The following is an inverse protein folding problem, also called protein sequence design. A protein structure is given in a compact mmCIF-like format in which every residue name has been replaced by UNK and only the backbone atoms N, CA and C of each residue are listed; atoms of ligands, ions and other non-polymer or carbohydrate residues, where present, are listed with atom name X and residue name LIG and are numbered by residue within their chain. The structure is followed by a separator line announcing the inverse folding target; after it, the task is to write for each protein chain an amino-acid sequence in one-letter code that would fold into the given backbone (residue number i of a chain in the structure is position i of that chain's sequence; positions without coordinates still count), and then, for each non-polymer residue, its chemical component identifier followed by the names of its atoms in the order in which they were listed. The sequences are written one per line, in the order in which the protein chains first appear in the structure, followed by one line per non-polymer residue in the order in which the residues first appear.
data_IF_834361839797
#
_entry.id   IF_834361839797
#
_cell.length_a   1.000
_cell.length_b   1.000
_cell.length_c   1.000
_cell.angle_alpha   90.00
_cell.angle_beta   90.00
_cell.angle_gamma   90.00
#
_symmetry.space_group_name_H-M   'P 1'
#
loop_
_entity.id
_entity.type
_entity.pdbx_description
1 polymer ?
#
# COMPACT_ATOMS: atom_id res chain seq x y z
N UNK A 1 0.05 -44.31 49.28
CA UNK A 1 -0.78 -43.12 49.43
C UNK A 1 -0.23 -42.21 48.33
N UNK A 2 1.08 -41.94 47.44
CA UNK A 2 0.96 -41.22 46.03
C UNK A 2 0.59 -41.72 44.68
N UNK A 3 0.77 -43.44 44.87
CA UNK A 3 0.41 -44.70 43.84
C UNK A 3 -1.37 -44.52 43.36
N UNK A 4 -1.73 -44.31 44.56
CA UNK A 4 -3.07 -44.56 44.50
C UNK A 4 -3.56 -43.15 44.00
N UNK A 5 -3.55 -42.05 44.36
CA UNK A 5 -3.88 -40.66 44.26
C UNK A 5 -3.70 -40.65 42.34
N UNK A 6 -2.69 -41.08 41.52
CA UNK A 6 -2.81 -41.13 40.58
C UNK A 6 -3.89 -42.00 39.99
N UNK A 7 -4.11 -43.14 40.27
CA UNK A 7 -4.97 -44.24 39.72
C UNK A 7 -6.73 -43.33 40.54
N UNK A 8 -6.63 -42.36 41.23
CA UNK A 8 -8.23 -42.34 41.55
C UNK A 8 -8.54 -40.99 40.53
N UNK A 9 -7.35 -40.12 39.82
CA UNK A 9 -7.57 -39.27 39.30
C UNK A 9 -7.74 -39.46 38.23
N UNK A 10 -7.29 -40.73 37.43
CA UNK A 10 -7.27 -41.39 36.08
C UNK A 10 -8.70 -42.08 36.07
N UNK A 11 -9.57 -42.89 37.19
CA UNK A 11 -11.20 -43.06 37.37
C UNK A 11 -11.64 -41.93 37.36
N UNK A 12 -11.69 -40.41 37.69
CA UNK A 12 -12.49 -39.53 37.74
C UNK A 12 -12.27 -39.06 36.02
N UNK A 13 -11.40 -39.03 35.33
CA UNK A 13 -11.31 -38.22 34.06
C UNK A 13 -12.30 -39.24 33.05
N UNK A 14 -12.69 -40.64 33.15
CA UNK A 14 -13.26 -42.12 32.86
C UNK A 14 -14.42 -41.52 32.79
N UNK A 15 -15.21 -41.14 34.08
CA UNK A 15 -16.36 -40.80 34.38
C UNK A 15 -17.09 -39.77 33.82
N UNK A 16 -16.93 -38.88 33.18
CA UNK A 16 -17.12 -37.40 32.65
C UNK A 16 -17.62 -37.63 30.74
N UNK A 17 -17.22 -38.90 30.30
CA UNK A 17 -17.42 -39.40 29.19
C UNK A 17 -18.60 -39.77 28.92
N UNK A 18 -19.76 -40.55 29.56
CA UNK A 18 -20.70 -40.95 29.59
C UNK A 18 -22.28 -40.68 30.13
N UNK A 19 -22.43 -39.92 29.34
CA UNK A 19 -24.35 -40.00 29.51
C UNK A 19 -24.67 -38.04 28.89
N UNK A 20 -25.10 -38.29 27.84
CA UNK A 20 -26.51 -38.81 27.21
C UNK A 20 -27.45 -37.65 27.26
N UNK A 21 -28.39 -37.34 26.02
CA UNK A 21 -28.67 -36.66 25.96
C UNK A 21 -30.55 -36.75 26.66
N UNK A 22 -30.71 -35.48 27.12
CA UNK A 22 -32.48 -35.12 27.08
C UNK A 22 -32.94 -33.96 26.33
N UNK A 23 -33.72 -34.45 25.41
CA UNK A 23 -34.65 -33.12 24.92
C UNK A 23 -35.81 -33.28 25.98
N UNK A 24 -36.45 -32.01 25.88
CA UNK A 24 -37.84 -31.55 25.58
C UNK A 24 -38.44 -30.13 25.54
N UNK A 25 -39.19 -29.43 24.75
CA UNK A 25 -39.50 -28.42 24.41
C UNK A 25 -40.58 -27.14 25.17
N UNK A 26 -40.35 -26.48 24.84
CA UNK A 26 -41.02 -25.39 24.67
C UNK A 26 -40.81 -24.18 23.53
N UNK A 27 -42.04 -23.79 22.98
CA UNK A 27 -41.88 -22.65 22.09
C UNK A 27 -42.19 -21.74 22.79
N UNK A 28 -41.61 -20.57 22.68
CA UNK A 28 -42.07 -18.85 22.54
C UNK A 28 -41.35 -17.95 21.35
N UNK A 29 -42.46 -17.23 20.95
CA UNK A 29 -41.41 -16.75 19.42
C UNK A 29 -41.07 -15.36 20.01
N UNK A 30 -40.00 -15.29 19.79
CA UNK A 30 -39.68 -13.44 19.38
C UNK A 30 -38.82 -13.23 18.32
N UNK A 31 -38.59 -12.34 18.05
CA UNK A 31 -38.23 -12.19 16.44
C UNK A 31 -36.82 -12.09 16.01
N UNK A 32 -36.28 -12.92 14.85
CA UNK A 32 -34.57 -12.66 14.76
C UNK A 32 -34.62 -11.08 14.21
N UNK A 33 -33.38 -10.44 14.87
CA UNK A 33 -33.18 -9.63 13.18
C UNK A 33 -31.59 -9.86 12.87
N UNK A 34 -32.20 -9.55 11.63
CA UNK A 34 -31.87 -9.95 10.27
C UNK A 34 -30.56 -9.17 9.96
N UNK A 35 -29.66 -10.32 10.74
CA UNK A 35 -27.90 -9.37 10.01
C UNK A 35 -27.91 -10.38 8.71
N UNK A 36 -28.83 -9.61 7.67
CA UNK A 36 -27.80 -9.62 6.20
C UNK A 36 -26.94 -8.88 6.36
N UNK A 37 -25.49 -9.58 5.95
CA UNK A 37 -24.47 -8.82 5.32
C UNK A 37 -24.94 -7.88 3.73
N UNK A 38 -25.41 -7.07 3.94
CA UNK A 38 -25.80 -6.15 2.47
C UNK A 38 -24.29 -5.74 2.15
N UNK A 39 -23.59 -6.49 1.76
CA UNK A 39 -22.64 -5.94 0.60
C UNK A 39 -21.77 -7.90 -0.21
N UNK A 40 -22.77 -7.94 -1.05
CA UNK A 40 -22.87 -9.09 -1.51
C UNK A 40 -21.95 -9.03 -3.00
N UNK A 41 -20.69 -8.40 -3.13
CA UNK A 41 -20.20 -8.18 -4.27
C UNK A 41 -19.77 -9.78 -4.92
N UNK A 42 -20.54 -10.21 -5.44
CA UNK A 42 -20.28 -11.99 -6.43
C UNK A 42 -18.92 -11.05 -6.88
N UNK A 43 -17.76 -11.35 -6.43
CA UNK A 43 -16.72 -11.47 -7.34
C UNK A 43 -16.80 -12.82 -7.93
N UNK A 44 -16.85 -12.64 -9.45
CA UNK A 44 -16.93 -14.08 -9.99
C UNK A 44 -15.45 -14.65 -9.86
N UNK A 45 -15.55 -16.52 -9.81
CA UNK A 45 -14.19 -16.88 -9.89
C UNK A 45 -13.12 -16.40 -10.65
N UNK A 46 -13.22 -15.78 -11.08
CA UNK A 46 -11.99 -15.57 -12.69
C UNK A 46 -11.42 -14.22 -12.05
N UNK A 47 -12.41 -13.57 -11.59
CA UNK A 47 -11.82 -12.12 -11.23
C UNK A 47 -11.45 -12.40 -9.32
N UNK A 48 -11.85 -13.40 -8.36
CA UNK A 48 -10.87 -13.61 -7.69
C UNK A 48 -9.59 -14.58 -7.64
N UNK A 49 -9.40 -15.36 -8.76
CA UNK A 49 -8.22 -15.78 -9.08
C UNK A 49 -7.45 -15.29 -9.74
N UNK A 50 -7.78 -13.62 -10.66
CA UNK A 50 -6.70 -13.00 -11.40
C UNK A 50 -6.08 -11.97 -10.08
N UNK A 51 -6.91 -11.86 -9.19
CA UNK A 51 -6.28 -11.25 -7.76
C UNK A 51 -5.46 -11.67 -7.31
N UNK A 52 -5.79 -13.19 -6.62
CA UNK A 52 -4.61 -14.29 -6.47
C UNK A 52 -3.33 -14.26 -6.96
N UNK A 53 -3.13 -13.73 -8.14
CA UNK A 53 -2.06 -14.20 -9.41
C UNK A 53 -1.24 -12.50 -9.32
N UNK A 54 -1.51 -11.51 -8.17
CA UNK A 54 -0.76 -10.30 -8.32
C UNK A 54 -0.41 -9.76 -7.16
N UNK A 55 0.47 -8.93 -7.33
CA UNK A 55 0.97 -8.25 -6.19
C UNK A 55 1.08 -6.90 -6.01
N UNK A 56 0.43 -6.13 -5.08
CA UNK A 56 0.60 -4.80 -4.69
C UNK A 56 2.03 -3.88 -4.62
N UNK A 57 2.10 -3.22 -5.38
CA UNK A 57 3.58 -2.45 -5.12
C UNK A 57 2.89 -0.78 -4.65
N UNK A 58 3.21 -0.07 -4.78
CA UNK A 58 3.55 1.66 -4.41
C UNK A 58 4.21 2.02 -5.40
N UNK A 59 3.47 3.23 -6.21
CA UNK A 59 4.56 3.98 -6.94
C UNK A 59 4.43 5.38 -6.58
N UNK A 60 5.23 6.38 -6.41
CA UNK A 60 4.96 7.48 -6.25
C UNK A 60 5.01 8.61 -6.86
N UNK A 61 4.26 9.81 -7.76
CA UNK A 61 3.98 10.48 -7.96
C UNK A 61 3.87 11.94 -7.53
N UNK A 62 3.74 12.92 -8.42
CA UNK A 62 3.40 14.21 -8.07
C UNK A 62 1.80 14.35 -7.59
N UNK A 63 1.31 15.33 -6.89
CA UNK A 63 0.43 16.07 -6.42
C UNK A 63 -0.50 16.65 -7.86
N UNK A 64 -1.95 17.15 -7.72
CA UNK A 64 -1.60 18.49 -9.19
C UNK A 64 -1.15 19.48 -8.87
N UNK A 65 -0.39 19.65 -7.44
CA UNK A 65 -0.15 21.26 -7.12
C UNK A 65 1.36 21.34 -7.38
N UNK A 66 1.90 19.60 -7.40
CA UNK A 66 3.55 19.65 -8.24
C UNK A 66 4.44 19.56 -6.83
N UNK A 67 4.05 19.95 -5.39
CA UNK A 67 4.00 20.37 -3.97
C UNK A 67 4.60 19.00 -3.33
N UNK A 68 4.12 17.90 -3.69
CA UNK A 68 4.23 16.78 -2.78
C UNK A 68 3.91 15.48 -3.67
N UNK A 69 4.97 14.32 -2.80
CA UNK A 69 4.62 12.74 -3.75
C UNK A 69 2.98 12.04 -3.09
N UNK A 70 2.66 12.04 -3.93
CA UNK A 70 0.75 10.87 -3.78
C UNK A 70 1.71 9.43 -3.89
N UNK A 71 1.17 8.63 -3.08
CA UNK A 71 1.01 7.35 -3.28
C UNK A 71 -0.54 6.63 -4.61
N UNK A 72 0.41 6.06 -5.09
CA UNK A 72 -0.74 5.11 -6.43
C UNK A 72 -0.22 3.65 -6.72
N UNK A 73 -1.10 2.99 -5.76
CA UNK A 73 -0.93 1.19 -6.21
C UNK A 73 -1.04 0.78 -7.49
N UNK A 74 0.24 0.12 -7.93
CA UNK A 74 0.08 -0.90 -8.93
C UNK A 74 -0.24 -2.41 -8.37
N UNK A 75 -0.49 -3.43 -9.49
CA UNK A 75 -0.48 -4.36 -9.38
C UNK A 75 0.46 -4.99 -10.24
N UNK A 76 1.64 -6.29 -9.73
CA UNK A 76 2.44 -6.55 -10.87
C UNK A 76 1.96 -8.16 -10.38
N UNK A 77 2.15 -8.91 -11.45
CA UNK A 77 2.16 -10.31 -11.67
C UNK A 77 2.67 -10.90 -10.57
N UNK A 78 2.94 -11.80 -9.72
CA UNK A 78 3.38 -12.36 -8.88
C UNK A 78 4.19 -13.73 -8.76
N UNK A 79 4.25 -14.27 -10.38
CA UNK A 79 5.29 -14.85 -11.19
C UNK A 79 6.65 -13.74 -11.22
N UNK A 80 6.21 -12.83 -11.73
CA UNK A 80 7.25 -11.83 -11.79
C UNK A 80 8.14 -11.06 -10.19
N UNK A 81 7.04 -10.74 -9.54
CA UNK A 81 7.47 -10.20 -7.68
C UNK A 81 8.31 -11.59 -7.57
N UNK A 82 8.16 -12.79 -7.91
CA UNK A 82 8.86 -13.86 -7.10
C UNK A 82 10.38 -14.26 -7.56
N UNK A 83 10.34 -13.33 -8.29
CA UNK A 83 11.89 -13.82 -9.34
C UNK A 83 12.87 -12.82 -9.05
N UNK A 84 13.29 -12.21 -7.41
CA UNK A 84 13.37 -11.66 -6.30
C UNK A 84 13.64 -9.66 -6.34
N UNK A 85 14.13 -9.18 -5.85
CA UNK A 85 14.42 -7.75 -5.36
C UNK A 85 14.78 -7.11 -6.49
N UNK A 86 15.46 -7.59 -7.40
CA UNK A 86 16.21 -6.94 -8.60
C UNK A 86 14.98 -6.50 -9.50
N UNK A 87 14.28 -7.79 -9.83
CA UNK A 87 13.15 -8.12 -10.80
C UNK A 87 12.12 -7.24 -10.36
N UNK A 88 11.89 -7.35 -9.24
CA UNK A 88 10.36 -6.48 -8.74
C UNK A 88 11.02 -4.45 -9.12
N UNK A 89 12.05 -4.15 -8.42
CA UNK A 89 12.46 -2.70 -8.73
C UNK A 89 12.95 -1.91 -10.02
N UNK A 90 13.38 -3.41 -11.18
CA UNK A 90 13.26 -2.85 -12.22
C UNK A 90 11.38 -2.44 -12.93
N UNK A 91 10.64 -3.51 -12.52
CA UNK A 91 9.56 -3.45 -13.00
C UNK A 91 8.86 -1.97 -12.28
N UNK A 92 8.84 -1.78 -11.34
CA UNK A 92 8.78 -0.53 -10.39
C UNK A 92 9.32 0.46 -11.21
N UNK A 93 10.41 0.69 -11.17
CA UNK A 93 11.38 2.14 -12.23
C UNK A 93 10.52 2.08 -13.66
N UNK A 94 10.20 0.40 -14.85
CA UNK A 94 9.22 0.96 -15.53
C UNK A 94 7.73 1.25 -15.12
N UNK A 95 7.52 0.84 -14.67
CA UNK A 95 5.83 1.55 -14.29
C UNK A 95 6.37 3.37 -13.79
N UNK A 96 7.08 3.56 -13.27
CA UNK A 96 7.35 4.90 -12.81
C UNK A 96 7.69 5.93 -14.22
N UNK A 97 8.25 4.93 -15.11
CA UNK A 97 8.60 5.25 -16.37
C UNK A 97 7.53 5.50 -17.33
N UNK A 98 6.48 4.55 -16.91
CA UNK A 98 5.36 4.85 -17.82
C UNK A 98 4.19 6.31 -17.65
N UNK A 99 4.71 5.68 -16.25
CA UNK A 99 3.73 7.13 -15.41
C UNK A 99 2.59 6.87 -14.81
N UNK A 100 1.48 8.02 -14.41
CA UNK A 100 0.38 7.36 -13.55
C UNK A 100 -0.64 6.65 -14.57
N UNK A 101 -1.60 6.20 -13.85
CA UNK A 101 -2.88 5.62 -14.36
C UNK A 101 -3.93 6.43 -14.25
N UNK A 102 -3.62 7.02 -12.96
CA UNK A 102 -4.96 8.02 -12.95
C UNK A 102 -4.65 9.35 -13.43
N UNK A 103 -5.55 10.47 -13.78
CA UNK A 103 -5.66 11.92 -13.87
C UNK A 103 -5.20 13.11 -12.29
N UNK A 104 -5.43 11.87 -11.44
CA UNK A 104 -5.35 12.99 -9.87
C UNK A 104 -3.94 13.11 -9.84
N UNK A 105 -2.87 12.05 -10.40
CA UNK A 105 -1.49 13.12 -10.22
C UNK A 105 -0.55 13.30 -11.20
N UNK A 106 0.37 13.52 -11.30
CA UNK A 106 1.02 13.81 -12.16
C UNK A 106 2.51 13.14 -12.71
N UNK A 107 3.04 12.48 -13.64
CA UNK A 107 4.28 12.33 -14.41
C UNK A 107 5.27 13.03 -13.86
N UNK A 108 6.28 12.65 -13.24
CA UNK A 108 7.85 13.40 -12.77
C UNK A 108 8.84 12.77 -13.95
N UNK A 109 9.06 11.61 -14.03
CA UNK A 109 9.84 11.31 -14.47
C UNK A 109 9.44 12.38 -16.84
N UNK A 110 10.48 12.52 -17.29
CA UNK A 110 10.53 13.02 -18.39
C UNK A 110 10.08 11.83 -19.49
N UNK A 111 9.34 12.74 -20.45
CA UNK A 111 8.98 11.63 -21.47
C UNK A 111 10.24 11.38 -22.51
N UNK A 112 10.30 9.73 -22.89
CA UNK A 112 11.60 9.47 -23.14
C UNK A 112 13.03 8.89 -22.57
N UNK A 113 12.65 9.04 -21.60
CA UNK A 113 13.24 8.25 -20.75
C UNK A 113 13.35 7.19 -20.33
N UNK A 114 14.38 6.24 -20.57
CA UNK A 114 14.14 4.60 -20.17
C UNK A 114 15.33 4.10 -19.42
N UNK A 115 15.04 2.88 -18.98
CA UNK A 115 15.63 2.41 -17.50
C UNK A 115 16.49 1.53 -18.65
N UNK A 116 18.49 1.59 -18.33
CA UNK A 116 19.26 0.99 -19.72
C UNK A 116 19.15 -0.48 -19.21
N UNK A 117 19.25 -1.22 -18.11
CA UNK A 117 19.51 -2.14 -17.92
C UNK A 117 18.39 -2.90 -16.25
N UNK A 118 18.86 -3.73 -15.84
CA UNK A 118 18.15 -3.96 -14.73
C UNK A 118 18.61 -3.09 -13.40
N UNK A 119 17.83 -3.24 -12.36
CA UNK A 119 18.38 -2.66 -11.33
C UNK A 119 19.14 -3.30 -10.51
N UNK A 120 20.02 -2.87 -10.02
CA UNK A 120 21.14 -4.02 -9.08
C UNK A 120 21.29 -3.24 -7.98
N UNK A 121 21.08 -3.89 -7.11
CA UNK A 121 21.08 -3.74 -5.68
C UNK A 121 22.27 -4.60 -4.78
N UNK A 122 22.87 -3.72 -3.84
CA UNK A 122 24.32 -4.26 -3.51
C UNK A 122 23.92 -3.30 -2.26
N UNK A 123 24.44 -3.96 -1.05
CA UNK A 123 24.51 -3.54 -0.22
C UNK A 123 23.24 -2.40 0.54
N UNK A 124 22.06 -2.77 0.15
CA UNK A 124 20.40 -1.97 0.22
C UNK A 124 20.92 -0.72 -0.23
N UNK A 125 21.79 -0.77 -1.30
CA UNK A 125 21.91 0.41 -2.59
C UNK A 125 21.27 -0.12 -3.89
N UNK A 126 20.11 0.39 -4.45
CA UNK A 126 19.53 0.69 -5.80
C UNK A 126 20.33 1.27 -6.69
N UNK A 127 21.02 0.76 -7.28
CA UNK A 127 21.56 1.57 -8.89
C UNK A 127 20.52 1.48 -10.21
N UNK A 128 20.03 2.20 -10.41
CA UNK A 128 19.68 2.80 -11.46
C UNK A 128 20.19 3.35 -12.23
N UNK A 129 20.32 2.93 -13.78
CA UNK A 129 20.93 3.24 -14.69
C UNK A 129 20.01 3.74 -16.15
N UNK A 130 19.86 5.49 -15.98
CA UNK A 130 18.75 5.90 -16.51
C UNK A 130 19.10 6.17 -18.33
N UNK A 131 18.88 6.57 -18.99
CA UNK A 131 19.19 7.19 -20.26
C UNK A 131 18.99 8.93 -20.37
N UNK A 132 19.91 9.60 -21.03
CA UNK A 132 20.29 10.60 -20.74
C UNK A 132 18.93 11.92 -20.89
N UNK A 133 17.80 11.50 -21.66
CA UNK A 133 16.38 11.90 -21.59
C UNK A 133 15.91 12.52 -20.94
N UNK A 134 16.26 11.54 -19.53
CA UNK A 134 16.30 12.00 -17.60
C UNK A 134 16.16 13.24 -17.32
N UNK A 135 17.33 13.53 -17.91
CA UNK A 135 18.15 14.71 -17.53
C UNK A 135 17.80 16.23 -18.62
N UNK A 136 18.19 15.82 -19.91
CA UNK A 136 18.06 16.55 -20.71
C UNK A 136 16.31 17.48 -21.79
N UNK A 137 15.68 16.53 -20.65
CA UNK A 137 14.06 16.86 -20.68
C UNK A 137 13.53 17.15 -19.49
N UNK A 138 14.38 17.20 -18.51
CA UNK A 138 13.65 17.82 -17.60
C UNK A 138 12.95 19.41 -17.53
N UNK A 139 12.10 19.56 -16.65
CA UNK A 139 11.36 21.12 -17.00
C UNK A 139 12.55 21.96 -16.52
N UNK A 140 13.06 21.45 -15.02
CA UNK A 140 14.19 22.39 -14.41
C UNK A 140 13.07 22.65 -12.98
N UNK A 141 13.59 23.67 -12.27
CA UNK A 141 12.60 24.03 -10.90
C UNK A 141 13.18 22.90 -9.61
N UNK A 142 13.18 24.06 -8.93
CA UNK A 142 14.22 22.87 -7.92
C UNK A 142 13.39 21.76 -7.06
N UNK A 143 11.94 22.34 -6.60
CA UNK A 143 10.70 21.41 -6.13
C UNK A 143 10.93 20.01 -7.07
N UNK A 144 10.63 20.15 -8.38
CA UNK A 144 9.94 19.68 -9.25
C UNK A 144 11.22 18.54 -9.24
N UNK A 145 12.57 19.08 -9.80
CA UNK A 145 13.66 18.35 -9.38
C UNK A 145 13.83 17.18 -8.28
N UNK A 146 13.51 17.60 -7.21
CA UNK A 146 13.59 17.36 -5.76
C UNK A 146 12.65 15.65 -5.80
N UNK A 147 11.33 16.40 -6.58
CA UNK A 147 10.33 15.41 -6.54
C UNK A 147 10.79 14.37 -7.51
N UNK A 148 11.08 14.90 -8.49
CA UNK A 148 11.83 13.75 -9.55
C UNK A 148 12.79 12.36 -9.15
N UNK A 149 13.41 12.89 -8.36
CA UNK A 149 14.51 12.10 -7.92
C UNK A 149 14.06 11.66 -6.98
N UNK A 150 12.90 12.15 -5.76
CA UNK A 150 12.38 11.35 -4.41
C UNK A 150 11.06 10.06 -5.21
N UNK A 151 10.72 10.28 -6.42
CA UNK A 151 9.02 9.92 -6.73
C UNK A 151 10.38 8.09 -6.58
N UNK A 152 11.84 8.10 -7.63
CA UNK A 152 12.65 6.75 -7.52
C UNK A 152 12.96 6.17 -6.43
N UNK A 153 13.55 6.75 -5.64
CA UNK A 153 13.50 6.83 -4.02
C UNK A 153 13.01 5.77 -3.46
N UNK A 154 11.48 6.98 -3.38
CA UNK A 154 10.35 6.59 -2.38
C UNK A 154 9.67 5.44 -2.87
N UNK A 155 9.65 5.19 -4.53
CA UNK A 155 9.56 3.66 -4.86
C UNK A 155 10.35 2.49 -4.25
N UNK A 156 11.34 3.18 -4.60
CA UNK A 156 12.15 1.54 -4.34
C UNK A 156 12.73 1.40 -3.29
N UNK A 157 12.31 2.45 -2.23
CA UNK A 157 12.81 2.32 -0.71
C UNK A 157 11.11 1.52 0.13
N UNK A 158 10.09 0.99 -0.98
CA UNK A 158 9.31 0.55 -0.65
C UNK A 158 9.59 -0.91 -0.68
N UNK A 159 10.65 -1.26 -1.38
CA UNK A 159 11.13 -3.14 -1.18
C UNK A 159 11.83 -2.82 0.00
N UNK A 160 11.67 -3.71 0.78
CA UNK A 160 12.70 -4.14 2.79
C UNK A 160 14.11 -4.29 2.09
N UNK A 161 14.35 -4.76 1.03
CA UNK A 161 16.06 -4.80 0.91
C UNK A 161 16.76 -3.69 0.51
N UNK A 162 16.02 -2.82 0.21
CA UNK A 162 16.45 -1.27 -0.61
C UNK A 162 16.45 0.16 0.58
N UNK A 163 17.66 0.95 1.39
CA UNK A 163 17.12 1.73 1.85
C UNK A 163 17.99 3.25 1.03
N UNK A 164 19.07 3.09 -0.01
CA UNK A 164 19.35 3.93 -0.53
C UNK A 164 19.31 3.61 -2.45
N UNK A 165 19.21 4.93 -2.77
CA UNK A 165 19.22 4.65 -4.91
C UNK A 165 20.26 5.52 -4.45
N UNK A 166 21.09 5.39 -5.96
CA UNK A 166 21.75 5.61 -6.43
C UNK A 166 21.22 5.95 -8.42
N UNK A 167 21.62 7.12 -8.65
CA UNK A 167 21.19 7.24 -10.15
C UNK A 167 22.30 7.27 -10.67
N UNK A 168 22.01 6.64 -12.09
CA UNK A 168 23.26 6.61 -12.75
C UNK A 168 22.96 7.35 -14.49
N UNK A 169 23.65 7.70 -15.37
CA UNK A 169 23.01 8.19 -16.70
C UNK A 169 23.77 7.19 -17.56
N UNK A 170 23.40 6.18 -18.65
CA UNK A 170 24.35 6.23 -19.40
C UNK A 170 25.36 5.21 -18.74
N UNK A 171 25.21 4.48 -18.00
CA UNK A 171 26.47 3.77 -17.35
C UNK A 171 27.04 5.17 -16.42
N UNK A 172 27.57 5.97 -16.42
CA UNK A 172 28.10 7.10 -15.69
C UNK A 172 27.62 7.81 -14.57
N UNK A 173 28.16 8.06 -13.37
CA UNK A 173 27.90 9.10 -12.42
C UNK A 173 27.76 10.74 -13.55
N UNK A 174 26.95 10.53 -12.48
CA UNK A 174 26.47 12.41 -13.18
C UNK A 174 26.65 13.14 -12.25
N UNK A 175 27.31 14.58 -12.07
CA UNK A 175 27.13 15.33 -10.90
C UNK A 175 26.00 16.60 -11.32
N UNK A 176 25.05 16.55 -11.85
CA UNK A 176 23.96 18.03 -11.51
C UNK A 176 22.96 17.50 -12.01
N UNK A 177 22.19 17.61 -12.02
CA UNK A 177 20.63 17.44 -12.22
C UNK A 177 20.07 18.41 -12.07
N UNK A 178 19.47 18.88 -12.79
CA UNK A 178 18.65 20.22 -13.04
C UNK A 178 18.98 21.49 -12.52
N UNK A 179 20.16 21.35 -12.76
CA UNK A 179 20.87 22.22 -12.21
C UNK A 179 21.66 22.73 -10.81
N UNK A 180 20.73 21.49 -9.72
CA UNK A 180 20.88 22.42 -8.68
C UNK A 180 21.28 20.75 -7.99
N UNK A 181 20.85 19.71 -7.81
CA UNK A 181 20.51 18.63 -7.48
C UNK A 181 21.78 17.41 -7.77
N UNK A 182 22.74 17.16 -7.22
CA UNK A 182 24.26 16.52 -6.96
C UNK A 182 23.59 14.68 -7.52
N UNK A 183 24.13 14.06 -7.86
CA UNK A 183 23.44 12.61 -8.56
C UNK A 183 24.96 11.53 -8.24
N UNK A 184 26.03 12.50 -7.40
CA UNK A 184 27.26 11.28 -6.68
C UNK A 184 27.04 11.39 -5.62
N UNK A 185 25.71 10.95 -5.05
CA UNK A 185 25.43 10.29 -4.12
C UNK A 185 24.70 9.24 -3.81
N UNK A 186 24.21 8.19 -2.95
CA UNK A 186 22.93 7.77 -2.97
C UNK A 186 22.41 7.99 -2.27
N UNK A 187 20.96 8.30 -2.40
CA UNK A 187 19.65 8.93 -2.28
C UNK A 187 18.75 7.90 -0.80
N UNK A 188 18.71 8.53 0.16
CA UNK A 188 18.18 7.38 1.76
C UNK A 188 16.46 7.94 1.07
N UNK A 189 15.49 7.18 1.78
CA UNK A 189 13.66 7.65 1.24
C UNK A 189 13.62 9.02 1.78
N UNK A 190 12.89 9.88 1.53
CA UNK A 190 12.38 11.49 2.17
C UNK A 190 11.05 11.38 2.16
N UNK A 191 10.20 11.26 3.56
CA UNK A 191 9.13 11.06 4.01
C UNK A 191 8.39 12.18 4.07
N UNK A 192 9.56 13.43 4.09
CA UNK A 192 8.54 14.93 4.47
C UNK A 192 8.16 15.65 3.33
N UNK A 193 8.53 14.97 2.09
CA UNK A 193 7.56 15.94 1.08
C UNK A 193 6.05 14.58 0.20
N UNK A 194 6.02 13.63 0.98
CA UNK A 194 4.97 12.77 0.96
C UNK A 194 4.10 13.13 1.28
N UNK A 195 2.83 12.96 0.21
CA UNK A 195 1.41 13.84 1.60
C UNK A 195 0.95 12.88 2.03
N UNK A 196 0.77 13.08 3.45
CA UNK A 196 0.24 12.46 4.40
C UNK A 196 -1.02 12.20 4.62
N UNK A 197 -2.24 13.03 4.19
CA UNK A 197 -3.54 12.89 4.06
C UNK A 197 -4.06 12.71 2.79
N UNK A 198 -3.29 12.65 1.96
CA UNK A 198 -4.29 12.17 0.44
C UNK A 198 -3.66 10.61 0.34
N UNK A 199 -4.89 9.96 0.63
CA UNK A 199 -4.62 8.15 0.29
C UNK A 199 -4.35 7.82 -0.86
N UNK A 200 -4.31 6.94 -1.14
CA UNK A 200 -3.52 5.93 -2.30
C UNK A 200 -4.51 6.07 -3.62
N UNK A 201 -3.89 6.65 -4.33
CA UNK A 201 -4.59 6.99 -5.87
C UNK A 201 -4.47 5.58 -6.27
N UNK A 202 -5.81 4.83 -6.78
CA UNK A 202 -6.20 3.33 -7.19
C UNK A 202 -6.67 4.19 -8.56
N UNK A 203 -5.67 3.03 -9.82
CA UNK A 203 -6.39 3.48 -11.17
C UNK A 203 -7.65 2.34 -10.89
N UNK A 204 -8.89 3.01 -12.12
CA UNK A 204 -10.06 3.09 -12.14
C UNK A 204 -10.31 1.40 -12.73
N UNK A 205 -9.13 1.10 -13.50
CA UNK A 205 -9.16 -0.19 -14.27
C UNK A 205 -8.84 -1.14 -13.35
N UNK A 206 -8.62 -1.12 -11.97
CA UNK A 206 -8.12 -2.42 -11.11
C UNK A 206 -9.18 -2.92 -10.85
N UNK A 207 -10.64 -3.08 -11.22
CA UNK A 207 -11.78 -3.56 -10.57
C UNK A 207 -11.87 -3.42 -9.46
N UNK A 208 -11.31 -2.26 -8.68
CA UNK A 208 -11.97 -1.94 -7.45
C UNK A 208 -12.19 -0.23 -7.41
N UNK A 209 -13.70 -0.15 -6.93
CA UNK A 209 -14.06 0.72 -6.99
C UNK A 209 -13.56 1.42 -5.83
N UNK A 210 -13.45 2.78 -5.56
CA UNK A 210 -12.24 3.33 -4.86
C UNK A 210 -13.63 3.41 -3.74
N UNK A 211 -13.35 2.93 -2.31
CA UNK A 211 -13.97 3.17 -1.05
C UNK A 211 -13.74 4.72 -0.95
N UNK A 212 -14.76 6.06 -1.37
CA UNK A 212 -14.47 7.33 -1.17
C UNK A 212 -15.50 6.68 0.19
N UNK A 213 -13.96 7.57 1.28
CA UNK A 213 -14.49 7.75 2.45
C UNK A 213 -15.39 9.40 3.02
N UNK A 214 -16.45 8.82 2.69
CA UNK A 214 -18.13 10.10 2.83
C UNK A 214 -17.87 9.82 4.30
N UNK A 215 -16.76 10.74 5.05
CA UNK A 215 -16.48 11.41 6.12
C UNK A 215 -18.10 11.95 6.98
N UNK A 216 -19.12 11.74 6.15
CA UNK A 216 -19.89 12.80 6.68
C UNK A 216 -19.85 12.06 8.65
N UNK A 217 -19.23 13.06 9.30
CA UNK A 217 -19.63 13.07 10.64
C UNK A 217 -20.86 13.80 10.81
N UNK A 218 -22.30 13.32 10.77
CA UNK A 218 -23.30 13.99 11.36
C UNK A 218 -23.25 14.66 12.68
N UNK A 219 -23.09 16.02 12.60
CA UNK A 219 -22.66 16.70 13.71
C UNK A 219 -24.21 17.12 14.02
N UNK A 220 -25.06 16.33 14.81
CA UNK A 220 -26.60 16.32 15.49
C UNK A 220 -26.05 15.80 16.42
N UNK A 221 -25.45 16.33 18.04
CA UNK A 221 -26.31 16.19 19.00
C UNK A 221 -25.45 16.39 19.91
N UNK A 222 -25.19 17.71 20.22
CA UNK A 222 -24.38 18.36 21.84
C UNK A 222 -25.07 19.74 21.81
N UNK A 223 -26.07 20.29 21.71
CA UNK A 223 -26.64 21.41 22.73
C UNK A 223 -28.27 21.21 22.76
N UNK A 224 -28.63 20.79 24.02
CA UNK A 224 -30.40 21.33 24.85
C UNK A 224 -29.80 20.33 26.66
N UNK A 225 -29.29 20.76 27.10
CA UNK A 225 -28.96 20.72 28.73
C UNK A 225 -29.37 22.10 29.18
N UNK A 226 -30.53 22.24 29.35
CA UNK A 226 -31.67 23.20 30.17
C UNK A 226 -32.11 22.30 31.21
N UNK A 227 -31.50 22.22 32.53
CA UNK A 227 -32.17 21.73 34.02
C UNK A 227 -33.41 22.59 34.11
N UNK A 228 -34.63 22.00 34.08
CA UNK A 228 -35.27 22.33 34.67
C UNK A 228 -35.53 22.59 36.42
N UNK A 229 -34.95 23.72 37.50
CA UNK A 229 -35.26 23.53 38.60
C UNK A 229 -36.63 22.83 39.19
N UNK A 230 -36.63 22.20 40.04
CA UNK A 230 -37.29 21.70 40.99
C UNK A 230 -37.73 22.77 42.14
N UNK A 231 -39.12 23.49 42.46
CA UNK A 231 -39.64 23.85 43.45
C UNK A 231 -40.68 25.15 43.01
N UNK A 232 -41.78 24.53 42.45
CA UNK A 232 -42.87 25.47 42.56
C UNK A 232 -44.39 25.10 41.81
#
# INVERSE_FOLDING_TARGET
MKKYLKLIAIGMILVMLLCSCGKNKNVDEEPEEDLTPTSSLTIDEETAAVLNEKVPVILYFADEQEAKLVKEIRYVDISEAKKGAEVLASIMVKELIAGPKTDKVKRLIPEGTNLRGPVKIEDRVATVDLTKEFIEKHPGGDTLAELTIYSIVNTLTELKDIERVKIIINGKETKNFAGKIKLDADFPRNEAIVDKEVGLAVPEEAGLVPVVGTGDYDSEDASEYYGEDPLE
#
